data_IF_317645344317
#
_entry.id   IF_317645344317
#
_cell.length_a   1.000
_cell.length_b   1.000
_cell.length_c   1.000
_cell.angle_alpha   90.00
_cell.angle_beta   90.00
_cell.angle_gamma   90.00
#
_symmetry.space_group_name_H-M   'P 1'
#
loop_
_entity.id
_entity.type
_entity.pdbx_description
1 polymer ?
#
# COMPACT_ATOMS: atom_id res chain seq x y z
N UNK A 1 -9.92 -5.87 -9.61
CA UNK A 1 -8.25 -6.55 -8.97
C UNK A 1 -7.46 -7.05 -9.99
N UNK A 2 -8.22 -7.11 -11.17
CA UNK A 2 -7.23 -8.35 -12.37
C UNK A 2 -6.35 -7.07 -12.88
N UNK A 3 -6.39 -6.17 -13.19
CA UNK A 3 -5.63 -4.87 -13.67
C UNK A 3 -4.73 -5.00 -12.15
N UNK A 4 -4.70 -4.65 -11.22
CA UNK A 4 -3.78 -4.38 -10.06
C UNK A 4 -2.73 -6.25 -10.03
N UNK A 5 -3.65 -7.47 -10.14
CA UNK A 5 -2.62 -8.44 -10.61
C UNK A 5 -1.28 -8.02 -11.97
N UNK A 6 -1.75 -7.76 -12.91
CA UNK A 6 -1.32 -7.68 -14.33
C UNK A 6 -0.11 -6.44 -13.88
N UNK A 7 -0.36 -5.15 -13.27
CA UNK A 7 0.65 -4.27 -12.67
C UNK A 7 1.32 -5.26 -11.66
N UNK A 8 1.15 -5.82 -11.00
CA UNK A 8 2.08 -6.07 -9.89
C UNK A 8 2.78 -7.11 -10.36
N UNK A 9 2.79 -8.44 -11.26
CA UNK A 9 3.17 -9.19 -12.20
C UNK A 9 4.07 -8.25 -13.31
N UNK A 10 4.04 -7.48 -13.65
CA UNK A 10 4.91 -6.87 -14.57
C UNK A 10 5.72 -6.42 -14.07
N UNK A 11 5.94 -5.51 -12.67
CA UNK A 11 6.58 -4.85 -11.84
C UNK A 11 8.02 -5.95 -11.33
N UNK A 12 6.78 -6.96 -10.59
CA UNK A 12 7.81 -8.32 -10.22
C UNK A 12 8.66 -8.52 -10.75
N UNK A 13 7.90 -8.97 -12.10
CA UNK A 13 9.16 -9.94 -13.26
C UNK A 13 10.09 -8.92 -14.00
N UNK A 14 9.84 -7.34 -13.97
CA UNK A 14 10.59 -6.41 -14.50
C UNK A 14 12.02 -6.28 -13.53
N UNK A 15 11.29 -6.50 -12.20
CA UNK A 15 12.29 -5.95 -11.52
C UNK A 15 13.34 -7.64 -10.65
N UNK A 16 12.53 -8.58 -11.19
CA UNK A 16 13.21 -9.97 -11.06
C UNK A 16 14.81 -9.71 -12.24
N UNK A 17 13.94 -9.74 -13.37
CA UNK A 17 14.92 -9.62 -14.49
C UNK A 17 15.79 -8.79 -14.23
N UNK A 18 15.79 -7.16 -13.97
CA UNK A 18 16.70 -6.38 -13.35
C UNK A 18 17.67 -7.02 -12.22
N UNK A 19 17.03 -7.44 -11.34
CA UNK A 19 17.85 -8.01 -10.37
C UNK A 19 19.19 -9.07 -10.98
N UNK A 20 18.47 -9.91 -11.75
CA UNK A 20 19.29 -10.80 -12.25
C UNK A 20 20.36 -10.39 -13.35
N UNK A 21 20.19 -9.19 -14.01
CA UNK A 21 21.16 -8.29 -15.07
C UNK A 21 22.03 -7.92 -14.31
N UNK A 22 21.56 -7.31 -13.34
CA UNK A 22 22.52 -6.44 -12.14
C UNK A 22 23.59 -7.23 -11.44
N UNK A 23 22.71 -8.51 -10.69
CA UNK A 23 24.09 -9.56 -10.42
C UNK A 23 24.54 -10.20 -10.79
N UNK A 24 24.50 -10.19 -12.31
CA UNK A 24 25.06 -11.10 -13.59
C UNK A 24 24.71 -13.26 -13.32
N UNK A 25 23.33 -12.72 -12.66
CA UNK A 25 23.02 -14.31 -12.29
C UNK A 25 21.79 -14.36 -10.82
N UNK A 26 21.34 -15.35 -10.71
CA UNK A 26 20.46 -15.59 -9.61
C UNK A 26 21.49 -15.76 -8.44
N UNK A 27 20.98 -14.34 -7.33
CA UNK A 27 21.93 -14.46 -6.02
C UNK A 27 20.73 -15.05 -5.33
N UNK A 28 21.17 -15.52 -3.68
CA UNK A 28 20.32 -15.45 -2.61
C UNK A 28 19.72 -14.00 -2.44
N UNK A 29 18.97 -14.64 -1.66
CA UNK A 29 17.80 -13.02 -1.01
C UNK A 29 18.82 -12.03 -0.39
N UNK A 30 19.71 -12.50 0.29
CA UNK A 30 20.09 -12.18 1.35
C UNK A 30 19.52 -12.03 2.74
N UNK A 31 17.90 -11.83 3.10
CA UNK A 31 16.90 -11.85 3.62
C UNK A 31 17.09 -12.93 5.09
N UNK A 32 17.73 -11.80 6.30
CA UNK A 32 17.28 -13.09 7.32
C UNK A 32 16.45 -14.09 7.67
N UNK A 33 16.26 -15.17 8.36
CA UNK A 33 15.04 -15.97 8.29
C UNK A 33 14.13 -15.42 9.26
N UNK A 34 14.95 -14.67 10.07
CA UNK A 34 13.88 -13.59 11.02
C UNK A 34 13.21 -12.50 10.01
N UNK A 35 13.51 -11.87 9.39
CA UNK A 35 12.80 -10.88 8.57
C UNK A 35 11.77 -11.60 7.47
N UNK A 36 11.71 -12.70 6.95
CA UNK A 36 10.94 -13.53 6.45
C UNK A 36 8.69 -13.00 6.87
N UNK A 37 8.79 -13.20 8.08
CA UNK A 37 7.35 -12.71 8.39
C UNK A 37 6.92 -11.08 7.98
N UNK A 38 8.11 -10.37 8.68
CA UNK A 38 7.54 -8.67 7.93
C UNK A 38 7.48 -8.50 6.44
N UNK A 39 8.27 -9.16 5.68
CA UNK A 39 8.40 -9.31 4.15
C UNK A 39 6.84 -10.02 4.11
N UNK A 40 6.54 -11.34 4.24
CA UNK A 40 4.77 -11.70 4.22
C UNK A 40 3.95 -10.91 4.99
N UNK A 41 3.74 -10.48 5.83
CA UNK A 41 3.00 -9.44 6.30
C UNK A 41 2.76 -7.94 5.38
N UNK A 42 3.81 -7.56 5.16
CA UNK A 42 3.85 -6.63 4.19
C UNK A 42 3.11 -7.14 2.67
N UNK A 43 3.87 -7.90 2.19
CA UNK A 43 3.18 -8.69 0.53
C UNK A 43 1.38 -9.20 1.29
N UNK A 44 0.84 -9.50 2.37
CA UNK A 44 -0.29 -9.46 2.10
C UNK A 44 -0.77 -7.96 2.56
N UNK A 45 -0.90 -7.86 3.67
CA UNK A 45 -1.40 -6.37 3.90
C UNK A 45 -1.39 -5.40 1.89
N UNK A 46 -0.04 -4.94 1.99
CA UNK A 46 0.18 -3.86 0.77
C UNK A 46 -0.35 -4.07 -0.77
N UNK A 47 -0.27 -5.72 -0.93
CA UNK A 47 -0.25 -6.24 -1.65
C UNK A 47 -1.36 -7.21 -2.13
N UNK A 48 -2.01 -7.76 -1.28
CA UNK A 48 -3.21 -8.22 -1.45
C UNK A 48 -4.59 -7.29 -1.03
N UNK A 49 -4.67 -7.17 0.07
CA UNK A 49 -5.81 -7.09 0.90
C UNK A 49 -5.71 -5.22 0.54
N UNK A 50 -4.79 -4.81 0.21
CA UNK A 50 -5.21 -2.44 0.20
C UNK A 50 -5.44 -2.73 -1.29
N UNK A 51 -4.95 -3.56 -2.25
CA UNK A 51 -5.44 -3.78 -3.75
C UNK A 51 -7.19 -4.02 -4.06
N UNK A 52 -7.50 -4.94 -3.52
CA UNK A 52 -8.54 -5.46 -3.12
C UNK A 52 -9.98 -4.65 -2.70
N UNK A 53 -9.22 -3.96 -1.64
CA UNK A 53 -10.26 -3.11 -0.70
C UNK A 53 -10.10 -1.72 -1.52
N UNK A 54 -9.09 -1.14 -2.21
CA UNK A 54 -9.30 -0.31 -3.42
C UNK A 54 -10.20 0.03 -4.45
N UNK A 55 -10.08 -1.39 -4.96
CA UNK A 55 -10.70 -1.42 -6.09
C UNK A 55 -12.54 -2.10 -6.35
N UNK A 56 -12.73 -2.31 -4.63
CA UNK A 56 -13.95 -2.63 -4.37
C UNK A 56 -14.56 -1.15 -4.34
N UNK A 57 -13.65 -0.42 -3.01
CA UNK A 57 -14.34 0.54 -2.60
C UNK A 57 -14.05 1.96 -4.24
N UNK A 58 -13.74 1.86 -5.32
CA UNK A 58 -14.03 2.65 -6.45
C UNK A 58 -15.15 2.42 -7.16
N UNK A 59 -15.74 1.02 -6.93
CA UNK A 59 -17.08 0.95 -6.95
C UNK A 59 -18.16 1.70 -6.57
N UNK A 60 -18.11 2.32 -5.61
CA UNK A 60 -18.73 3.08 -4.65
C UNK A 60 -18.40 4.10 -4.42
N UNK A 61 -17.27 4.99 -4.33
CA UNK A 61 -16.61 6.51 -4.44
C UNK A 61 -16.15 6.97 -5.68
N UNK A 62 -16.40 8.01 -5.58
CA UNK A 62 -15.30 9.08 -6.93
C UNK A 62 -14.46 8.89 -6.98
N UNK A 63 -13.69 8.86 -8.12
CA UNK A 63 -12.57 8.93 -7.90
C UNK A 63 -11.97 10.44 -7.48
N UNK A 64 -12.48 11.43 -7.64
CA UNK A 64 -11.78 12.51 -6.75
C UNK A 64 -12.10 12.10 -5.33
N UNK A 65 -12.89 12.04 -4.91
CA UNK A 65 -13.48 11.48 -2.79
C UNK A 65 -12.23 10.18 -3.15
N UNK A 66 -11.61 9.30 -3.73
CA UNK A 66 -10.87 8.30 -3.59
C UNK A 66 -9.17 9.08 -3.64
N UNK A 67 -9.31 9.71 -4.64
CA UNK A 67 -8.21 10.74 -4.77
C UNK A 67 -7.68 11.39 -3.06
N UNK A 68 -8.76 11.95 -2.59
CA UNK A 68 -8.33 12.78 -1.35
C UNK A 68 -8.07 11.59 -0.27
N UNK A 69 -8.98 10.73 -0.20
CA UNK A 69 -8.97 9.70 0.76
C UNK A 69 -7.69 9.15 0.79
N UNK A 70 -7.18 9.01 -0.32
CA UNK A 70 -5.86 7.86 -0.70
C UNK A 70 -4.41 8.49 0.28
N UNK A 71 -4.65 10.04 0.62
CA UNK A 71 -3.64 11.05 1.34
C UNK A 71 -4.01 10.32 2.57
N UNK A 72 -4.72 9.73 3.28
CA UNK A 72 -4.64 9.29 4.75
C UNK A 72 -4.01 8.07 5.15
N UNK A 73 -3.05 7.54 3.75
CA UNK A 73 -1.71 6.71 3.47
C UNK A 73 -0.79 7.19 4.31
N UNK A 74 -0.15 8.00 4.51
CA UNK A 74 0.33 8.87 4.61
C UNK A 74 0.52 9.47 6.07
N UNK A 75 -0.52 10.00 6.58
CA UNK A 75 -0.84 10.20 7.84
C UNK A 75 -1.15 8.71 8.69
N UNK A 76 -1.32 7.46 7.78
CA UNK A 76 -1.64 6.31 8.86
C UNK A 76 -0.45 5.77 9.37
N UNK A 77 0.74 5.88 7.95
CA UNK A 77 1.81 5.25 7.86
C UNK A 77 2.81 5.94 9.12
N UNK A 78 2.88 7.55 9.14
CA UNK A 78 3.49 8.03 10.21
C UNK A 78 2.88 7.83 11.83
N UNK A 79 1.59 7.67 12.12
CA UNK A 79 0.55 7.42 13.01
C UNK A 79 1.44 6.06 13.44
N UNK A 80 1.56 4.66 12.96
CA UNK A 80 1.48 3.72 13.18
C UNK A 80 3.45 3.51 13.75
N UNK A 81 3.69 4.26 12.79
CA UNK A 81 5.34 4.24 12.99
C UNK A 81 5.63 5.20 14.27
N UNK A 82 5.09 6.21 14.99
CA UNK A 82 5.07 6.58 16.15
C UNK A 82 4.35 5.91 17.34
N UNK A 83 3.38 5.33 17.00
CA UNK A 83 2.64 4.47 18.16
C UNK A 83 3.29 3.29 18.27
N UNK A 84 3.18 2.14 17.36
CA UNK A 84 3.71 1.10 17.24
C UNK A 84 4.97 0.82 17.56
N UNK A 85 5.66 1.56 16.45
CA UNK A 85 7.33 1.11 16.23
C UNK A 85 8.23 1.96 17.51
N UNK A 86 7.75 3.17 17.94
CA UNK A 86 8.20 4.22 19.18
C UNK A 86 9.09 4.91 18.46
N UNK A 87 8.86 5.30 17.15
CA UNK A 87 9.28 6.54 16.59
C UNK A 87 9.32 7.94 16.64
N UNK A 88 10.48 8.25 16.77
CA UNK A 88 10.53 10.24 17.27
C UNK A 88 9.20 10.46 16.18
N UNK A 89 8.35 11.58 16.88
CA UNK A 89 6.87 12.46 15.48
C UNK A 89 7.73 13.66 15.90
N UNK A 90 8.62 14.14 14.77
CA UNK A 90 8.57 15.89 14.46
C UNK A 90 7.87 16.40 14.66
N UNK A 91 7.82 17.46 15.15
CA UNK A 91 6.99 18.98 14.79
C UNK A 91 6.47 19.17 13.68
N UNK A 92 7.68 18.80 12.69
CA UNK A 92 7.35 19.23 11.07
C UNK A 92 6.37 18.23 10.70
N UNK A 93 6.69 16.78 10.94
CA UNK A 93 5.97 15.54 10.66
C UNK A 93 4.65 15.72 11.32
N UNK A 94 4.43 16.17 12.53
CA UNK A 94 2.84 16.43 12.82
C UNK A 94 2.13 17.22 12.08
N UNK A 95 2.68 18.95 11.74
CA UNK A 95 2.28 19.64 11.15
C UNK A 95 1.62 19.36 9.63
N UNK A 96 2.72 18.49 9.39
CA UNK A 96 2.15 17.89 7.61
C UNK A 96 1.21 16.62 7.49
N UNK A 97 0.88 16.07 9.03
CA UNK A 97 -0.38 15.60 8.91
C UNK A 97 -1.21 16.14 8.94
N UNK A 98 -1.14 16.94 10.17
CA UNK A 98 -2.47 18.23 10.08
C UNK A 98 -2.69 19.03 8.65
N UNK A 99 -2.09 19.31 8.21
CA UNK A 99 -1.91 19.75 7.06
C UNK A 99 -2.90 19.10 5.73
N UNK A 100 -2.39 17.90 5.66
CA UNK A 100 -2.65 16.54 4.68
C UNK A 100 -4.24 16.66 5.34
N UNK A 101 -4.73 16.11 6.14
CA UNK A 101 -5.92 15.95 7.12
C UNK A 101 -6.91 17.10 6.85
N UNK A 102 -6.30 18.64 7.35
CA UNK A 102 -7.23 19.20 7.41
C UNK A 102 -7.51 20.03 5.70
N UNK A 103 -6.53 19.47 4.63
CA UNK A 103 -6.94 19.54 3.08
C UNK A 103 -7.56 19.06 3.10
N UNK A 104 -7.71 17.59 2.98
CA UNK A 104 -8.78 16.54 2.91
C UNK A 104 -10.01 16.51 3.36
N UNK A 105 -10.18 17.78 4.69
CA UNK A 105 -11.40 17.90 5.12
C UNK A 105 -12.18 18.98 4.37
N UNK A 106 -11.31 20.04 4.01
CA UNK A 106 -11.47 21.45 3.12
C UNK A 106 -12.46 20.88 2.20
N UNK A 107 -10.86 19.88 1.15
CA UNK A 107 -11.47 19.09 -0.13
C UNK A 107 -13.18 18.24 -0.30
N UNK A 108 -13.13 17.48 1.38
CA UNK A 108 -14.28 16.94 1.09
C UNK A 108 -15.61 17.22 1.68
N UNK A 109 -15.62 19.21 1.79
CA UNK A 109 -17.06 19.70 2.83
C UNK A 109 -17.88 19.95 1.55
N UNK A 110 -19.13 18.68 1.84
CA UNK A 110 -20.46 19.27 1.04
C UNK A 110 -20.96 20.10 0.40
N UNK A 111 -20.77 20.08 -1.20
CA UNK A 111 -21.65 20.90 -1.83
C UNK A 111 -22.62 20.66 -2.13
N UNK A 112 -23.64 21.30 -1.78
CA UNK A 112 -25.41 21.16 -1.59
C UNK A 112 -26.46 19.96 -2.39
N UNK A 113 -25.32 19.25 -3.36
CA UNK A 113 -26.04 18.45 -4.66
C UNK A 113 -25.64 16.72 -4.43
N UNK A 114 -25.16 16.20 -3.27
CA UNK A 114 -25.25 15.06 -2.77
C UNK A 114 -26.78 14.13 -2.69
N UNK A 115 -26.50 13.89 -3.43
CA UNK A 115 -26.93 12.30 -3.22
C UNK A 115 -26.52 11.37 -2.12
N UNK A 116 -27.12 10.94 -1.27
CA UNK A 116 -26.73 9.92 0.02
C UNK A 116 -25.90 9.07 -0.38
N UNK A 117 -25.06 9.78 0.11
CA UNK A 117 -23.60 8.89 0.04
C UNK A 117 -23.23 7.98 0.62
N UNK A 118 -22.72 6.34 -0.09
CA UNK A 118 -22.71 5.28 0.58
C UNK A 118 -20.99 5.18 1.26
N UNK A 119 -21.39 5.17 2.45
CA UNK A 119 -20.35 4.93 3.39
C UNK A 119 -19.22 3.88 3.51
N UNK A 120 -19.87 2.73 2.81
CA UNK A 120 -19.30 2.01 2.01
C UNK A 120 -17.89 2.07 1.30
N UNK A 121 -17.96 2.64 0.09
CA UNK A 121 -17.12 3.02 -0.36
C UNK A 121 -15.90 3.64 0.29
N UNK A 122 -16.03 4.79 0.01
CA UNK A 122 -15.18 5.19 1.45
C UNK A 122 -14.39 4.63 2.43
N UNK A 123 -14.90 3.57 3.34
CA UNK A 123 -14.70 2.95 4.46
C UNK A 123 -13.70 2.01 3.57
N UNK A 124 -14.04 1.13 2.84
CA UNK A 124 -13.13 0.95 1.93
C UNK A 124 -12.11 1.48 1.17
N UNK A 125 -11.77 2.82 0.87
CA UNK A 125 -10.46 3.05 0.27
C UNK A 125 -9.87 3.23 1.66
N UNK A 126 -10.78 3.80 3.54
CA UNK A 126 -9.45 4.11 4.20
C UNK A 126 -9.14 3.21 4.39
N UNK A 127 -10.18 1.87 4.55
CA UNK A 127 -8.83 0.63 4.89
C UNK A 127 -7.50 0.01 4.16
N UNK A 128 -8.28 0.49 2.57
CA UNK A 128 -6.93 0.21 1.71
C UNK A 128 -5.16 1.05 1.99
N UNK A 129 -6.13 2.40 2.45
CA UNK A 129 -4.70 3.45 2.83
C UNK A 129 -4.19 2.94 4.16
N UNK A 130 -4.97 2.38 5.52
CA UNK A 130 -4.60 1.53 6.61
C UNK A 130 -3.80 0.46 6.01
N UNK A 131 -4.04 -0.77 5.39
CA UNK A 131 -2.94 -2.14 4.82
C UNK A 131 -2.07 -1.67 3.87
N UNK A 132 -1.71 -0.05 3.18
CA UNK A 132 -0.44 0.10 2.70
C UNK A 132 0.40 0.85 3.88
N UNK A 133 -0.33 1.99 4.86
CA UNK A 133 0.28 2.11 6.03
C UNK A 133 1.01 1.22 6.84
N UNK A 134 0.08 -0.14 6.82
CA UNK A 134 0.80 -1.05 7.85
C UNK A 134 1.76 -1.92 7.02
N UNK A 135 2.29 -2.21 5.43
CA UNK A 135 2.91 -2.59 4.38
C UNK A 135 3.81 -1.58 4.55
N UNK A 136 4.06 -0.29 4.97
CA UNK A 136 5.31 0.46 4.75
C UNK A 136 6.00 0.79 6.10
N UNK A 137 5.28 0.34 7.01
CA UNK A 137 6.03 0.31 8.04
C UNK A 137 6.75 -1.38 8.40
N UNK A 138 6.25 -2.05 7.81
CA UNK A 138 6.90 -3.53 7.69
C UNK A 138 7.79 -3.45 6.62
N UNK A 139 7.33 -3.34 5.30
CA UNK A 139 8.51 -3.12 4.43
C UNK A 139 10.11 -2.29 5.47
N UNK A 140 9.72 -1.25 6.22
CA UNK A 140 11.25 -1.08 6.62
C UNK A 140 11.71 -1.71 7.46
N UNK A 141 11.13 -2.68 8.62
CA UNK A 141 11.83 -3.66 9.13
C UNK A 141 12.62 -4.04 8.20
N UNK A 142 12.23 -4.85 6.74
CA UNK A 142 13.54 -5.42 5.75
C UNK A 142 14.05 -4.53 5.16
N UNK A 143 14.07 -3.36 5.65
CA UNK A 143 14.54 -2.28 3.62
C UNK A 143 16.35 -2.32 4.02
N UNK A 144 17.21 -2.68 5.20
CA UNK A 144 18.58 -2.74 5.02
C UNK A 144 18.85 -4.08 4.48
N UNK A 145 18.06 -4.96 3.90
CA UNK A 145 18.23 -6.22 2.87
C UNK A 145 18.22 -5.68 0.95
N UNK A 146 18.20 -6.59 0.12
CA UNK A 146 18.26 -5.81 -1.22
C UNK A 146 16.90 -5.31 -1.31
N UNK A 147 16.60 -4.24 -1.62
CA UNK A 147 15.56 -3.44 -1.89
C UNK A 147 14.82 -4.27 -3.22
N UNK A 148 16.35 -4.63 -4.42
CA UNK A 148 15.37 -5.16 -5.70
C UNK A 148 14.97 -6.10 -5.28
N UNK A 149 15.48 -7.37 -4.67
CA UNK A 149 14.70 -8.89 -4.07
C UNK A 149 13.46 -8.36 -3.35
N UNK A 150 13.17 -7.46 -2.41
CA UNK A 150 11.85 -6.94 -1.37
C UNK A 150 11.01 -6.67 -2.92
N UNK A 151 11.03 -5.75 -3.35
CA UNK A 151 9.96 -4.83 -4.56
C UNK A 151 9.72 -5.79 -5.54
N UNK A 152 10.59 -6.98 -6.00
CA UNK A 152 10.69 -8.37 -7.19
C UNK A 152 9.29 -9.05 -6.44
N UNK A 153 10.06 -9.84 -4.73
CA UNK A 153 9.26 -11.09 -4.22
C UNK A 153 7.83 -9.87 -3.99
N UNK A 154 7.43 -8.78 -3.61
CA UNK A 154 6.44 -8.11 -3.08
C UNK A 154 5.51 -8.70 -4.86
N UNK A 155 6.24 -7.69 -5.49
CA UNK A 155 5.35 -7.90 -7.10
C UNK A 155 4.98 -9.38 -7.43
N UNK A 156 5.73 -10.25 -7.84
CA UNK A 156 5.47 -11.24 -8.14
C UNK A 156 4.68 -11.94 -7.30
N UNK A 157 4.28 -11.93 -5.51
CA UNK A 157 3.27 -12.74 -4.44
C UNK A 157 2.03 -12.37 -4.99
N UNK A 158 2.05 -10.74 -4.82
CA UNK A 158 0.66 -10.07 -5.15
C UNK A 158 0.44 -9.97 -6.14
N UNK A 159 1.27 -9.74 -7.42
CA UNK A 159 0.42 -10.10 -9.00
C UNK A 159 0.25 -11.40 -8.97
N UNK A 160 0.85 -12.21 -9.02
CA UNK A 160 -0.17 -13.68 -8.64
C UNK A 160 -1.40 -13.94 -7.96
N UNK A 161 -1.48 -13.61 -6.92
CA UNK A 161 -2.93 -13.74 -6.02
C UNK A 161 -3.58 -12.94 -6.37
N UNK A 162 -3.66 -12.23 -6.93
CA UNK A 162 -4.63 -10.48 -7.46
C UNK A 162 -4.88 -11.33 -8.37
N UNK A 163 -3.78 -12.04 -9.50
CA UNK A 163 -4.75 -12.32 -10.69
C UNK A 163 -5.37 -13.89 -10.65
N UNK A 164 -4.84 -14.63 -9.66
CA UNK A 164 -5.69 -15.80 -8.84
C UNK A 164 -7.28 -15.10 -8.65
N UNK A 165 -7.31 -14.37 -7.81
CA UNK A 165 -8.61 -14.37 -7.24
C UNK A 165 -9.47 -13.42 -8.24
N UNK A 166 -8.80 -12.46 -9.05
CA UNK A 166 -9.87 -12.13 -10.29
C UNK A 166 -9.57 -13.33 -11.38
N UNK A 167 -9.45 -14.46 -11.32
CA UNK A 167 -10.21 -15.38 -12.03
C UNK A 167 -10.72 -16.33 -11.89
N UNK A 168 -11.37 -16.27 -10.05
CA UNK A 168 -11.95 -16.96 -9.50
C UNK A 168 -13.36 -15.97 -9.13
N UNK A 169 -13.54 -15.21 -9.89
CA UNK A 169 -14.48 -13.95 -9.60
C UNK A 169 -15.34 -14.05 -10.65
#
# INVERSE_FOLDING_TARGET
VLVAGLLYLGSGLGLSLARVIRDRGVRPSGLPKGDWPWLLGAIFFGGMLGPVALMFGLLSTSGSTASLLLNLEAVLTAVIAWVVFKENADKRIILGMLAIVAGGVALSWPTASAVQPSITGPALVGLACLCWAIDNNLTRKVSASDALFIAATKGVMAGAVNTLIAMGM
#
